data_IF_881031847036
#
_entry.id   IF_881031847036
#
_cell.length_a   1.000
_cell.length_b   1.000
_cell.length_c   1.000
_cell.angle_alpha   90.00
_cell.angle_beta   90.00
_cell.angle_gamma   90.00
#
_symmetry.space_group_name_H-M   'P 1'
#
loop_
_entity.id
_entity.type
_entity.pdbx_description
1 polymer ?
#
# COMPACT_ATOMS: atom_id res chain seq x y z
N UNK A 1 9.82 25.88 1.81
CA UNK A 1 9.85 23.86 2.02
C UNK A 1 10.68 24.08 3.27
N UNK A 2 10.03 24.46 4.50
CA UNK A 2 10.78 24.31 5.69
C UNK A 2 11.14 23.14 6.79
N UNK A 3 10.15 22.46 6.42
CA UNK A 3 10.19 20.90 6.81
C UNK A 3 11.22 19.92 6.32
N UNK A 4 11.53 20.44 5.11
CA UNK A 4 13.10 19.52 4.84
C UNK A 4 14.59 20.10 4.81
N UNK A 5 14.17 21.42 4.17
CA UNK A 5 15.49 22.53 3.56
C UNK A 5 15.93 22.54 4.55
N UNK A 6 15.51 22.85 5.93
CA UNK A 6 15.94 23.47 7.57
C UNK A 6 17.18 22.11 7.94
N UNK A 7 16.25 20.73 7.56
CA UNK A 7 17.30 19.84 8.17
C UNK A 7 18.04 19.18 7.12
N UNK A 8 18.84 19.52 6.98
CA UNK A 8 20.28 19.05 6.04
C UNK A 8 21.27 17.89 6.28
N UNK A 9 21.11 17.90 7.66
CA UNK A 9 21.41 16.27 8.55
C UNK A 9 20.24 15.16 8.35
N UNK A 10 19.25 15.41 8.03
CA UNK A 10 18.51 14.65 7.70
C UNK A 10 18.68 13.89 6.55
N UNK A 11 18.40 12.72 6.12
CA UNK A 11 18.51 11.68 5.14
C UNK A 11 17.28 11.68 4.44
N UNK A 12 15.92 12.77 4.09
CA UNK A 12 14.83 12.09 3.62
C UNK A 12 15.23 11.51 2.46
N UNK A 13 14.40 10.42 1.98
CA UNK A 13 13.88 9.52 0.65
C UNK A 13 12.57 9.46 0.41
N UNK A 14 11.72 9.90 1.13
CA UNK A 14 10.04 9.62 0.35
C UNK A 14 9.56 10.64 1.38
N UNK A 15 8.80 11.35 1.15
CA UNK A 15 7.88 11.99 0.98
C UNK A 15 6.25 11.58 1.59
N UNK A 16 5.36 11.03 2.35
CA UNK A 16 4.31 10.60 1.95
C UNK A 16 3.11 11.45 2.36
N UNK A 17 2.30 12.13 1.21
CA UNK A 17 1.85 12.68 1.20
C UNK A 17 0.02 11.91 1.34
N UNK A 18 -0.44 12.65 2.52
CA UNK A 18 -1.46 11.15 2.65
C UNK A 18 -0.93 9.66 3.22
N UNK A 19 -1.60 9.17 3.63
CA UNK A 19 -1.87 8.15 4.78
C UNK A 19 -3.46 7.33 4.79
N UNK A 20 -3.39 6.09 3.67
CA UNK A 20 -5.06 5.83 3.61
C UNK A 20 -6.26 6.66 3.57
N UNK A 21 -5.81 7.47 2.78
CA UNK A 21 -7.13 8.39 2.00
C UNK A 21 -8.10 7.28 1.06
N UNK A 22 -9.31 7.31 1.67
CA UNK A 22 -10.17 6.20 1.40
C UNK A 22 -11.30 7.13 0.80
N UNK A 23 -12.03 7.19 -0.27
CA UNK A 23 -12.93 7.68 -0.67
C UNK A 23 -14.30 6.53 -0.35
N UNK A 24 -14.37 5.95 0.27
CA UNK A 24 -15.24 5.32 1.63
C UNK A 24 -15.50 5.32 2.45
N UNK A 25 -14.79 6.20 3.17
CA UNK A 25 -14.23 6.13 5.02
C UNK A 25 -14.39 7.53 5.34
N UNK A 26 -14.35 8.22 6.70
CA UNK A 26 -14.23 9.22 7.48
C UNK A 26 -12.95 10.08 7.25
N UNK A 27 -12.41 10.05 6.33
CA UNK A 27 -11.56 10.85 5.61
C UNK A 27 -11.35 10.99 3.98
N UNK A 28 -12.60 10.72 3.61
CA UNK A 28 -13.12 11.06 2.03
C UNK A 28 -12.99 12.53 1.54
N UNK A 29 -12.89 13.61 2.30
CA UNK A 29 -12.41 14.91 2.53
C UNK A 29 -11.03 15.24 1.49
N UNK A 30 -10.32 14.24 1.78
CA UNK A 30 -8.77 14.79 1.50
C UNK A 30 -8.47 14.24 0.10
N UNK A 31 -9.44 13.32 -0.56
CA UNK A 31 -9.66 12.65 -2.08
C UNK A 31 -9.23 14.05 -2.81
N UNK A 32 -9.79 14.51 -2.76
CA UNK A 32 -9.78 15.69 -4.25
C UNK A 32 -8.56 16.97 -3.86
N UNK A 33 -8.21 16.82 -2.75
CA UNK A 33 -6.52 17.00 -2.39
C UNK A 33 -5.04 16.63 -2.59
N UNK A 34 -5.66 15.59 -2.21
CA UNK A 34 -4.24 14.55 -2.35
C UNK A 34 -3.15 14.67 -3.66
N UNK A 35 -3.89 14.50 -4.60
CA UNK A 35 -3.24 15.03 -5.82
C UNK A 35 -2.15 16.38 -6.42
N UNK A 36 -3.25 17.25 -5.78
CA UNK A 36 -2.61 18.41 -6.30
C UNK A 36 -2.01 18.79 -5.35
N UNK A 37 -1.88 18.04 -3.69
CA UNK A 37 -0.49 18.59 -2.58
C UNK A 37 0.35 17.52 -3.31
N UNK A 38 0.30 16.24 -3.46
CA UNK A 38 1.60 15.84 -4.31
C UNK A 38 2.48 16.03 -5.58
N UNK A 39 1.60 17.08 -6.11
CA UNK A 39 1.92 17.78 -7.57
C UNK A 39 3.22 19.09 -6.96
N UNK A 40 2.49 19.54 -6.24
CA UNK A 40 2.85 20.94 -5.46
C UNK A 40 4.26 20.65 -4.62
N UNK A 41 4.23 19.57 -3.88
CA UNK A 41 5.49 18.88 -3.19
C UNK A 41 6.31 18.75 -3.91
N UNK A 42 5.92 18.39 -5.10
CA UNK A 42 7.03 17.33 -6.06
C UNK A 42 7.92 18.36 -6.73
N UNK A 43 6.80 19.38 -7.40
CA UNK A 43 7.70 20.69 -7.64
C UNK A 43 8.88 21.50 -6.81
N UNK A 44 7.76 21.56 -5.57
CA UNK A 44 8.69 22.04 -5.03
C UNK A 44 10.24 21.20 -3.96
N UNK A 45 10.07 20.25 -4.57
CA UNK A 45 11.75 19.27 -4.35
C UNK A 45 12.21 19.37 -5.72
N UNK A 46 11.92 18.92 -6.36
CA UNK A 46 12.19 19.32 -7.93
C UNK A 46 13.18 20.98 -8.29
N UNK A 47 12.52 21.78 -7.57
CA UNK A 47 12.74 23.41 -7.86
C UNK A 47 13.80 23.83 -6.55
N UNK A 48 14.18 22.98 -5.60
CA UNK A 48 14.78 22.53 -4.63
C UNK A 48 15.80 21.91 -4.93
N UNK A 49 16.51 21.43 -5.99
CA UNK A 49 16.99 20.58 -6.64
C UNK A 49 17.67 19.16 -5.92
N UNK A 50 16.53 18.49 -5.32
CA UNK A 50 16.31 17.07 -4.44
C UNK A 50 15.64 16.72 -5.34
N UNK A 51 15.22 16.32 -6.37
CA UNK A 51 14.06 15.38 -6.87
C UNK A 51 14.60 13.90 -7.73
N UNK A 52 16.03 14.26 -7.26
CA UNK A 52 16.56 13.03 -7.51
C UNK A 52 16.58 12.08 -6.39
N UNK A 53 17.07 12.60 -5.05
CA UNK A 53 16.67 12.04 -3.63
C UNK A 53 15.60 12.12 -2.77
N UNK A 54 14.74 12.63 -2.95
CA UNK A 54 13.44 12.58 -2.43
C UNK A 54 12.31 12.54 -3.32
N UNK A 55 11.70 11.54 -3.09
CA UNK A 55 10.62 10.63 -4.22
C UNK A 55 9.05 11.53 -3.38
N UNK A 56 8.08 12.33 -3.78
CA UNK A 56 6.90 12.21 -3.83
C UNK A 56 6.16 11.38 -3.79
N UNK A 57 5.22 10.70 -2.93
CA UNK A 57 4.29 9.59 -3.11
C UNK A 57 3.25 9.82 -1.96
N UNK A 58 2.58 8.32 -2.01
CA UNK A 58 1.47 8.28 -1.38
C UNK A 58 1.06 7.07 -0.50
N UNK A 59 0.65 7.04 0.44
CA UNK A 59 0.32 5.50 0.91
C UNK A 59 -0.71 5.15 1.02
N UNK A 60 -0.96 3.91 0.71
CA UNK A 60 -2.44 3.20 0.46
C UNK A 60 -2.36 2.02 1.60
N UNK A 61 -3.72 1.65 1.40
CA UNK A 61 -3.26 -0.04 2.24
C UNK A 61 -4.42 -1.10 1.27
N UNK A 62 -4.79 -2.13 1.69
CA UNK A 62 -5.70 -3.51 0.65
C UNK A 62 -7.15 -3.08 1.00
N UNK A 63 -7.65 -2.00 1.46
CA UNK A 63 -8.63 -1.25 1.54
C UNK A 63 -9.45 -0.26 0.47
N UNK A 64 -8.51 -0.19 -0.47
CA UNK A 64 -9.00 0.48 -1.61
C UNK A 64 -9.62 -0.74 -2.53
N UNK A 65 -9.11 -1.98 -2.53
CA UNK A 65 -9.14 -2.80 -3.31
C UNK A 65 -10.19 -3.09 -2.95
N UNK A 66 -11.09 -4.11 -4.09
CA UNK A 66 -12.47 -4.29 -4.79
C UNK A 66 -12.53 -6.35 -3.71
N UNK A 67 -13.74 -6.47 -4.04
CA UNK A 67 -13.93 -7.91 -3.54
C UNK A 67 -12.46 -8.53 -4.38
N UNK A 68 -11.40 -9.26 -4.19
CA UNK A 68 -10.71 -10.48 -5.55
C UNK A 68 -11.13 -11.30 -4.81
N UNK A 69 -11.58 -12.33 -5.72
CA UNK A 69 -11.79 -13.91 -5.39
C UNK A 69 -11.49 -14.81 -6.01
N UNK A 70 -9.81 -14.15 -6.67
CA UNK A 70 -8.53 -14.26 -6.92
C UNK A 70 -7.49 -14.32 -7.02
N UNK A 71 -6.59 -14.76 -6.19
CA UNK A 71 -5.46 -14.44 -6.31
C UNK A 71 -4.82 -13.73 -7.70
N UNK A 72 -3.68 -12.51 -7.40
CA UNK A 72 -3.43 -11.79 -9.26
C UNK A 72 -4.12 -11.44 -9.91
N UNK A 73 -5.37 -11.12 -9.30
CA UNK A 73 -6.64 -10.77 -10.16
C UNK A 73 -7.05 -9.45 -9.49
N UNK A 74 -5.92 -9.07 -8.53
CA UNK A 74 -6.64 -7.88 -7.76
C UNK A 74 -7.02 -6.52 -8.48
N UNK A 75 -7.98 -5.65 -8.03
CA UNK A 75 -8.74 -4.45 -9.17
C UNK A 75 -8.83 -3.45 -7.46
N UNK A 76 -8.35 -2.56 -7.84
CA UNK A 76 -8.67 -1.12 -6.94
C UNK A 76 -10.93 -1.00 -7.52
N UNK A 77 -11.69 -0.72 -6.10
CA UNK A 77 -13.31 -0.93 -6.31
C UNK A 77 -13.33 0.41 -6.81
N UNK A 78 -14.85 0.79 -7.62
CA UNK A 78 -15.03 1.52 -8.82
C UNK A 78 -14.97 2.81 -7.80
N UNK A 79 -15.23 2.81 -6.91
CA UNK A 79 -15.31 4.64 -6.32
C UNK A 79 -13.64 4.75 -5.86
N UNK A 80 -13.00 3.70 -5.60
CA UNK A 80 -11.20 4.48 -4.92
C UNK A 80 -10.88 4.30 -7.16
N UNK A 81 -11.25 4.05 -7.80
CA UNK A 81 -9.74 3.91 -8.95
C UNK A 81 -10.49 5.54 -9.75
N UNK A 82 -11.33 6.34 -9.96
CA UNK A 82 -11.53 7.71 -10.34
C UNK A 82 -10.50 8.45 -9.55
N UNK A 83 -9.71 8.18 -8.27
CA UNK A 83 -9.25 8.84 -6.95
C UNK A 83 -7.48 8.51 -7.50
N UNK A 84 -7.54 6.95 -7.41
CA UNK A 84 -6.54 6.33 -7.59
C UNK A 84 -5.41 6.66 -8.89
N UNK A 85 -5.89 6.17 -10.13
CA UNK A 85 -5.27 6.17 -11.45
C UNK A 85 -4.90 7.61 -11.36
N UNK A 86 -5.02 8.72 -11.58
CA UNK A 86 -4.48 9.99 -11.82
C UNK A 86 -3.33 9.50 -11.35
N UNK A 87 -3.55 9.42 -9.45
CA UNK A 87 -2.50 9.63 -8.52
C UNK A 87 -0.94 8.03 -9.40
N UNK A 88 -1.73 6.64 -9.34
CA UNK A 88 -0.64 5.78 -9.96
C UNK A 88 -0.16 6.28 -11.78
N UNK A 89 -0.56 7.51 -12.07
CA UNK A 89 0.13 7.84 -13.43
C UNK A 89 1.34 8.71 -12.63
N UNK A 90 0.90 10.09 -11.92
CA UNK A 90 1.40 10.88 -11.18
C UNK A 90 2.71 9.75 -10.73
N UNK A 91 2.68 9.10 -10.55
CA UNK A 91 3.53 8.18 -9.59
C UNK A 91 4.87 7.14 -11.19
N UNK A 92 4.32 6.88 -11.78
CA UNK A 92 4.71 6.13 -12.45
C UNK A 92 5.43 7.76 -13.58
N UNK A 93 5.09 8.88 -13.81
CA UNK A 93 5.85 9.86 -14.71
C UNK A 93 6.86 10.47 -13.98
N UNK A 94 6.71 9.85 -12.55
CA UNK A 94 8.05 10.81 -12.07
C UNK A 94 9.04 9.43 -11.11
N UNK A 95 9.01 8.41 -11.65
CA UNK A 95 9.38 7.16 -11.35
C UNK A 95 9.78 7.23 -9.17
N UNK A 96 8.42 7.68 -9.18
CA UNK A 96 8.17 7.26 -7.46
C UNK A 96 7.84 6.04 -7.14
N UNK A 97 7.76 5.22 -6.30
CA UNK A 97 6.93 3.91 -5.80
C UNK A 97 5.91 4.61 -4.91
N UNK A 98 4.82 3.47 -4.69
CA UNK A 98 3.32 3.72 -4.06
C UNK A 98 3.95 2.88 -2.98
N UNK A 99 3.55 3.47 -1.45
CA UNK A 99 3.76 2.76 -0.41
C UNK A 99 2.51 2.51 0.24
N UNK A 100 2.82 0.80 0.88
CA UNK A 100 1.46 -0.24 1.01
C UNK A 100 1.55 -0.20 2.21
N UNK A 101 0.81 0.00 3.15
CA UNK A 101 0.18 -0.64 4.41
C UNK A 101 -0.27 -2.24 4.38
N UNK A 102 0.74 -3.49 4.60
CA UNK A 102 0.17 -4.63 4.62
C UNK A 102 -0.01 -5.16 5.67
N UNK A 103 -1.32 -5.55 6.45
CA UNK A 103 -1.11 -5.69 7.29
C UNK A 103 -2.13 -7.37 7.59
N UNK A 104 -1.54 -8.63 7.43
CA UNK A 104 -2.06 -9.69 7.62
C UNK A 104 -2.82 -10.12 8.81
N UNK A 105 -2.42 -9.65 9.70
CA UNK A 105 -3.45 -9.83 10.88
C UNK A 105 -5.04 -9.13 10.43
N UNK A 106 -5.06 -7.86 10.22
CA UNK A 106 -6.56 -7.70 9.68
C UNK A 106 -7.42 -8.46 8.89
N UNK A 107 -7.04 -9.29 8.02
CA UNK A 107 -7.16 -10.12 7.12
C UNK A 107 -7.95 -11.47 7.63
N UNK A 108 -6.15 -11.82 8.41
CA UNK A 108 -7.10 -13.07 9.24
C UNK A 108 -8.21 -13.02 10.51
N UNK A 109 -8.36 -11.33 10.99
CA UNK A 109 -9.19 -11.26 11.66
C UNK A 109 -10.53 -10.61 11.22
N UNK A 110 -10.88 -10.70 10.16
CA UNK A 110 -11.75 -10.23 9.69
C UNK A 110 -12.26 -11.01 8.63
N UNK A 111 -11.45 -12.29 8.56
CA UNK A 111 -12.17 -14.13 7.85
C UNK A 111 -12.56 -14.58 9.20
N UNK A 112 -13.42 -14.03 10.06
CA UNK A 112 -13.92 -14.37 11.54
C UNK A 112 -13.26 -15.92 12.19
N UNK A 113 -11.93 -15.76 12.01
CA UNK A 113 -11.08 -17.20 12.13
C UNK A 113 -11.29 -17.99 11.42
N UNK A 114 -11.73 -18.13 9.90
CA UNK A 114 -11.95 -18.97 8.88
C UNK A 114 -10.53 -18.90 7.75
N UNK A 115 -9.73 -18.11 8.26
CA UNK A 115 -8.46 -17.82 8.11
C UNK A 115 -7.56 -18.94 8.54
N UNK A 116 -6.73 -19.47 7.60
CA UNK A 116 -5.48 -20.22 8.49
C UNK A 116 -4.50 -19.70 8.84
N UNK A 117 -4.29 -19.36 10.46
CA UNK A 117 -3.54 -18.45 11.40
C UNK A 117 -2.02 -19.17 10.82
N UNK A 118 -1.70 -20.20 10.35
CA UNK A 118 -0.19 -20.27 10.11
C UNK A 118 0.23 -19.66 8.20
N UNK A 119 -0.71 -19.32 7.73
CA UNK A 119 -0.77 -19.00 6.63
C UNK A 119 -0.60 -16.77 6.88
N UNK A 120 -1.38 -17.08 7.73
CA UNK A 120 -1.39 -15.34 8.02
C UNK A 120 0.26 -15.06 8.62
N UNK A 121 0.87 -15.66 9.39
CA UNK A 121 1.47 -15.71 10.42
C UNK A 121 3.32 -16.37 9.43
N UNK A 122 3.61 -16.51 8.32
CA UNK A 122 4.15 -17.04 7.82
C UNK A 122 4.81 -18.32 7.95
N UNK A 123 4.07 -19.52 8.84
CA UNK A 123 4.77 -20.68 9.34
C UNK A 123 3.72 -21.80 8.64
N UNK A 124 3.41 -21.70 7.31
CA UNK A 124 2.51 -22.96 6.52
C UNK A 124 3.42 -23.53 6.57
N UNK A 125 3.61 -25.17 6.20
CA UNK A 125 4.15 -25.85 6.01
C UNK A 125 4.44 -26.53 4.81
N UNK A 126 3.40 -25.55 3.67
CA UNK A 126 3.52 -25.88 2.81
C UNK A 126 2.26 -24.81 1.96
N UNK A 127 2.56 -25.39 0.41
CA UNK A 127 1.30 -24.23 -0.52
C UNK A 127 0.32 -24.15 -0.26
N UNK A 128 -0.55 -23.10 0.33
CA UNK A 128 -2.10 -22.55 0.64
C UNK A 128 -2.70 -22.42 -0.24
N UNK A 129 -2.22 -22.09 -1.27
CA UNK A 129 -2.67 -21.36 -2.75
C UNK A 129 -2.38 -22.01 -4.00
N UNK A 130 -2.92 -22.34 -4.80
CA UNK A 130 -2.00 -22.25 -6.20
C UNK A 130 -2.75 -22.05 -7.52
N UNK A 131 -2.45 -20.70 -7.76
CA UNK A 131 -3.16 -20.21 -8.80
C UNK A 131 -2.16 -19.33 -9.82
N UNK A 132 -3.09 -19.61 -11.35
CA UNK A 132 -1.66 -19.64 -12.32
C UNK A 132 -0.48 -19.81 -12.66
N UNK A 133 -0.09 -20.75 -11.95
CA UNK A 133 1.12 -21.52 -11.79
C UNK A 133 1.96 -20.78 -10.82
N UNK A 134 1.36 -20.25 -9.71
CA UNK A 134 2.53 -19.37 -8.81
C UNK A 134 1.47 -20.43 -7.48
N UNK A 135 2.03 -20.24 -6.35
CA UNK A 135 2.24 -20.70 -5.00
C UNK A 135 2.34 -20.51 -3.99
N UNK A 136 1.32 -19.40 -3.01
CA UNK A 136 1.79 -19.03 -1.90
C UNK A 136 1.61 -19.94 -0.95
N UNK A 137 2.59 -19.16 0.09
CA UNK A 137 3.25 -19.86 1.28
C UNK A 137 2.23 -18.86 2.43
N UNK A 138 2.29 -18.03 2.15
CA UNK A 138 2.20 -16.99 3.09
C UNK A 138 0.90 -16.17 2.40
N UNK A 139 -0.08 -15.25 3.66
CA UNK A 139 -0.71 -14.19 3.34
C UNK A 139 -0.21 -12.79 2.34
N UNK A 140 1.42 -12.23 3.15
CA UNK A 140 1.22 -11.41 2.47
C UNK A 140 1.44 -11.26 1.21
N UNK A 141 2.56 -12.48 0.14
CA UNK A 141 2.56 -12.50 -0.71
C UNK A 141 1.39 -11.91 -1.75
N UNK A 142 -0.34 -12.92 -1.38
CA UNK A 142 -0.92 -12.88 -2.18
C UNK A 142 -1.42 -11.51 -1.84
N UNK A 143 -1.49 -10.74 -0.81
CA UNK A 143 -2.43 -9.47 -0.54
C UNK A 143 -1.13 -8.42 -1.92
N UNK A 144 0.37 -8.57 -1.51
CA UNK A 144 1.10 -7.77 -2.31
C UNK A 144 0.92 -8.06 -3.79
N UNK A 145 0.76 -9.16 -4.11
CA UNK A 145 0.36 -9.52 -5.64
C UNK A 145 -0.47 -9.17 -6.20
N UNK A 146 -1.66 -8.99 -5.20
CA UNK A 146 -3.09 -8.61 -5.55
C UNK A 146 -3.35 -6.84 -5.93
N UNK A 147 -2.33 -6.47 -5.08
CA UNK A 147 -1.99 -5.07 -5.09
C UNK A 147 -0.95 -4.79 -6.23
N UNK A 148 0.14 -5.35 -6.91
CA UNK A 148 0.88 -5.59 -8.35
C UNK A 148 -0.61 -5.57 -9.02
N UNK A 149 -1.17 -6.55 -8.96
CA UNK A 149 -2.40 -6.47 -10.39
C UNK A 149 -3.52 -5.77 -10.39
N UNK A 150 -3.65 -4.90 -8.98
CA UNK A 150 -4.53 -3.89 -9.58
C UNK A 150 -3.79 -2.75 -9.99
N UNK A 151 -2.62 -2.45 -9.69
CA UNK A 151 -1.89 -1.15 -9.70
C UNK A 151 -1.40 -1.51 -11.59
N UNK A 152 -1.25 -2.65 -12.34
CA UNK A 152 -0.99 -3.03 -13.95
C UNK A 152 -1.99 -2.84 -14.01
N UNK A 153 -3.39 -3.26 -13.77
CA UNK A 153 -4.60 -2.80 -14.64
C UNK A 153 -4.98 -1.01 -14.72
N UNK A 154 -4.10 -0.33 -13.90
CA UNK A 154 -4.03 0.80 -14.22
C UNK A 154 -2.95 1.89 -15.16
N UNK A 155 -2.20 0.77 -15.72
CA UNK A 155 -1.44 1.37 -16.29
C UNK A 155 0.17 1.63 -15.21
N UNK A 156 0.15 0.65 -14.04
CA UNK A 156 0.73 1.02 -13.38
C UNK A 156 2.14 0.12 -13.43
N UNK A 157 2.38 -0.79 -14.33
CA UNK A 157 3.63 -2.08 -14.45
C UNK A 157 4.61 -1.98 -14.15
N UNK A 158 4.90 -0.48 -13.92
CA UNK A 158 6.38 0.41 -13.55
C UNK A 158 6.47 1.00 -12.21
N UNK A 159 5.11 1.02 -11.62
CA UNK A 159 5.47 1.43 -10.16
C UNK A 159 5.91 0.50 -8.99
N UNK A 160 6.64 0.44 -8.19
CA UNK A 160 7.35 -0.13 -7.54
C UNK A 160 6.18 -0.05 -6.15
N UNK A 161 6.58 -1.01 -5.74
CA UNK A 161 5.49 -1.23 -4.07
C UNK A 161 6.80 -1.01 -2.94
N UNK A 162 6.64 -0.09 -2.30
CA UNK A 162 7.44 -0.32 -1.08
C UNK A 162 6.60 -0.41 0.13
N UNK A 163 6.52 -1.63 1.06
CA UNK A 163 5.50 -1.60 1.70
C UNK A 163 5.90 -0.84 3.27
N UNK A 164 4.85 0.29 3.54
CA UNK A 164 5.32 1.29 4.47
C UNK A 164 5.26 1.01 6.16
N UNK A 165 3.98 0.21 6.25
CA UNK A 165 3.62 -0.58 7.30
C UNK A 165 3.68 -2.14 7.28
N UNK A 166 3.68 -2.71 8.39
CA UNK A 166 3.03 -4.36 8.91
C UNK A 166 3.28 -4.86 9.89
N UNK A 167 2.82 -5.52 10.53
CA UNK A 167 2.70 -5.66 11.71
C UNK A 167 1.71 -6.81 12.36
N UNK A 168 1.49 -7.06 13.90
CA UNK A 168 0.80 -8.21 14.58
C UNK A 168 1.30 -7.73 16.30
N UNK A 169 -0.36 -7.44 16.56
CA UNK A 169 -0.71 -6.53 17.41
C UNK A 169 -0.45 -8.05 18.86
N UNK A 170 0.55 -7.87 19.84
CA UNK A 170 0.88 -8.54 21.06
C UNK A 170 -0.28 -8.90 22.25
N UNK A 171 -1.15 -7.93 22.30
CA UNK A 171 -2.80 -8.15 23.30
C UNK A 171 -4.02 -7.61 22.62
N UNK A 172 -5.22 -7.75 22.85
CA UNK A 172 -6.01 -6.74 22.44
C UNK A 172 -7.58 -7.86 21.89
N UNK A 173 -7.20 -9.25 21.27
CA UNK A 173 -7.85 -10.01 20.76
C UNK A 173 -7.37 -11.25 20.96
N UNK A 174 -8.13 -12.33 20.55
CA UNK A 174 -8.15 -13.47 20.47
C UNK A 174 -6.85 -14.07 20.08
N UNK A 175 -6.69 -13.49 18.62
CA UNK A 175 -5.10 -13.60 17.79
C UNK A 175 -4.35 -12.90 17.97
N UNK A 176 -4.26 -11.64 18.86
CA UNK A 176 -3.43 -10.62 19.08
C UNK A 176 -2.63 -11.08 20.40
N UNK A 177 -1.66 -11.78 20.29
CA UNK A 177 -1.00 -12.46 21.41
C UNK A 177 0.76 -12.47 21.33
N UNK A 178 1.28 -12.41 21.96
CA UNK A 178 3.30 -12.11 21.95
C UNK A 178 3.67 -12.82 21.32
N UNK A 179 2.97 -14.74 21.38
CA UNK A 179 3.13 -15.51 20.83
C UNK A 179 3.32 -15.30 18.68
N UNK A 180 2.27 -14.73 17.95
CA UNK A 180 2.00 -14.49 17.48
C UNK A 180 2.74 -12.85 16.42
N UNK A 181 2.79 -11.89 17.36
CA UNK A 181 3.78 -10.78 17.26
C UNK A 181 5.33 -10.91 17.08
#
# INVERSE_FOLDING_TARGET
MNNIQNYSDVRFRYVAVGNDVNPNKGNSEYVSSLLPAMRNLHSAVTAAGLGNQIKVLTAIYGGLLGVSFLPSDGAFNDNAREFIEPIIRFLAENNSPMLVNIYTYFAYANANGNSNLPYALFTASGTIVKYNGRQYFNLFDIILDDIYAALASLGGENVEIVVSESGWPSAGDDAATTRNA
#
